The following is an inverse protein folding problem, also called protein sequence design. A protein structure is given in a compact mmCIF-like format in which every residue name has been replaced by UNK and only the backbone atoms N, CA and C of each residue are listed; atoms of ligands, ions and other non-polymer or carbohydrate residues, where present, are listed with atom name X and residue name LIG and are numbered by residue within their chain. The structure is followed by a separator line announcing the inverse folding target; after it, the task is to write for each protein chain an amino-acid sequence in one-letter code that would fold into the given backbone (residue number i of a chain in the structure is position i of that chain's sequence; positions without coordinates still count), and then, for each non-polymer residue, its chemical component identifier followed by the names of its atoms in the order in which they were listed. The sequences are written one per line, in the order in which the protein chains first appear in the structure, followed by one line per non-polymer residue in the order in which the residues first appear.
data_IF_187826796562
#
_entry.id   IF_187826796562
#
_cell.length_a   1.000
_cell.length_b   1.000
_cell.length_c   1.000
_cell.angle_alpha   90.00
_cell.angle_beta   90.00
_cell.angle_gamma   90.00
#
_symmetry.space_group_name_H-M   'P 1'
#
loop_
_entity.id
_entity.type
_entity.pdbx_description
1 polymer ?
#
# COMPACT_ATOMS: atom_id res chain seq x y z
N UNK A 1 -13.16 -12.03 -29.58
CA UNK A 1 -13.82 -10.96 -29.19
C UNK A 1 -13.64 -11.05 -28.03
N UNK A 2 -13.15 -10.06 -26.80
CA UNK A 2 -13.07 -10.09 -25.58
C UNK A 2 -14.83 -9.85 -24.80
N UNK A 3 -15.34 -10.96 -24.07
CA UNK A 3 -16.56 -10.29 -23.41
C UNK A 3 -16.68 -9.51 -22.22
N UNK A 4 -17.20 -8.23 -22.59
CA UNK A 4 -17.17 -6.79 -21.77
C UNK A 4 -18.16 -7.33 -20.73
N UNK A 5 -17.96 -7.43 -19.86
CA UNK A 5 -18.55 -7.34 -18.32
C UNK A 5 -18.35 -6.48 -17.38
N UNK A 6 -19.64 -5.99 -16.07
CA UNK A 6 -19.88 -4.82 -15.31
C UNK A 6 -18.44 -5.20 -14.67
N UNK A 7 -17.77 -3.94 -14.16
CA UNK A 7 -16.17 -3.81 -13.64
C UNK A 7 -16.47 -3.75 -12.22
N UNK A 8 -15.76 -4.27 -11.66
CA UNK A 8 -15.55 -4.40 -10.26
C UNK A 8 -16.41 -3.35 -9.11
N UNK A 9 -17.51 -3.83 -8.45
CA UNK A 9 -17.88 -2.68 -8.00
C UNK A 9 -19.08 -1.71 -8.47
N UNK A 10 -19.52 -2.38 -9.73
CA UNK A 10 -20.90 -2.20 -10.34
C UNK A 10 -21.74 -3.19 -10.15
N UNK A 11 -22.75 -2.57 -9.79
CA UNK A 11 -23.86 -3.68 -9.67
C UNK A 11 -25.56 -3.43 -10.93
N UNK A 12 -26.09 -4.03 -11.51
CA UNK A 12 -27.16 -4.01 -11.68
C UNK A 12 -28.99 -4.62 -10.64
N UNK A 13 -29.09 -3.87 -10.38
CA UNK A 13 -30.27 -4.37 -9.27
C UNK A 13 -32.23 -3.78 -9.50
N UNK A 14 -32.69 -5.15 -9.73
CA UNK A 14 -34.18 -4.81 -10.01
C UNK A 14 -34.91 -4.01 -8.97
N UNK A 15 -35.22 -2.69 -9.24
CA UNK A 15 -35.84 -2.25 -8.23
C UNK A 15 -37.36 -2.10 -8.68
N UNK A 16 -38.09 -3.03 -7.40
CA UNK A 16 -39.95 -2.99 -6.98
C UNK A 16 -40.41 -2.11 -7.63
N UNK A 17 -41.26 -1.74 -8.96
CA UNK A 17 -42.05 -0.55 -9.60
C UNK A 17 -41.54 0.56 -9.79
N UNK A 18 -39.85 0.44 -10.29
CA UNK A 18 -39.26 1.54 -10.67
C UNK A 18 -37.96 1.20 -11.63
N UNK A 19 -37.89 -0.08 -11.90
CA UNK A 19 -36.98 -0.72 -12.99
C UNK A 19 -35.56 -0.95 -12.66
N UNK A 20 -34.44 -0.81 -13.19
CA UNK A 20 -33.19 -1.13 -13.25
C UNK A 20 -32.89 -0.03 -12.44
N UNK A 21 -31.57 -0.55 -11.59
CA UNK A 21 -30.76 0.37 -10.84
C UNK A 21 -29.48 0.24 -11.30
N UNK A 22 -28.09 1.10 -10.85
CA UNK A 22 -26.90 0.71 -11.41
C UNK A 22 -26.55 1.36 -9.95
N UNK A 23 -25.73 0.65 -9.20
CA UNK A 23 -25.11 0.93 -7.99
C UNK A 23 -23.53 1.30 -8.32
N UNK A 24 -22.76 2.29 -8.32
CA UNK A 24 -21.72 2.51 -8.89
C UNK A 24 -20.59 1.88 -7.72
N UNK A 25 -19.47 1.83 -8.57
CA UNK A 25 -18.54 1.35 -7.43
C UNK A 25 -17.99 2.24 -5.92
N UNK A 26 -19.06 3.43 -5.85
CA UNK A 26 -18.39 4.23 -5.27
C UNK A 26 -19.92 4.22 -3.83
N UNK A 27 -20.67 3.51 -4.62
CA UNK A 27 -22.09 3.31 -3.59
C UNK A 27 -23.45 4.13 -3.99
N UNK A 28 -22.98 4.74 -5.30
CA UNK A 28 -23.93 5.73 -5.68
C UNK A 28 -25.11 4.88 -6.15
N UNK A 29 -26.51 5.63 -6.17
CA UNK A 29 -27.30 4.78 -7.09
C UNK A 29 -27.94 5.28 -8.33
N UNK A 30 -27.91 4.89 -9.23
CA UNK A 30 -28.27 5.63 -10.50
C UNK A 30 -29.54 4.50 -11.16
N UNK A 31 -30.36 5.67 -11.94
CA UNK A 31 -31.67 4.51 -12.45
C UNK A 31 -31.49 4.60 -13.80
N UNK A 32 -31.47 3.19 -14.30
CA UNK A 32 -31.34 2.94 -15.56
C UNK A 32 -32.79 2.62 -16.41
N UNK A 33 -32.75 3.80 -17.59
CA UNK A 33 -34.32 3.71 -18.80
C UNK A 33 -33.91 2.72 -19.59
N UNK A 34 -34.03 1.53 -19.33
CA UNK A 34 -34.26 0.71 -20.56
C UNK A 34 -35.22 0.57 -21.46
N UNK A 35 -36.22 1.57 -21.09
CA UNK A 35 -37.46 1.81 -22.14
C UNK A 35 -37.68 0.47 -22.65
N UNK A 36 -37.85 -0.04 -23.72
CA UNK A 36 -38.31 -1.43 -24.41
C UNK A 36 -37.20 -2.74 -24.00
N UNK A 37 -35.92 -1.88 -23.84
CA UNK A 37 -34.69 -3.77 -23.56
C UNK A 37 -35.13 -4.55 -22.26
N UNK A 38 -35.17 -5.77 -22.95
CA UNK A 38 -35.47 -6.81 -22.07
C UNK A 38 -34.36 -7.02 -21.01
N UNK A 39 -35.12 -6.70 -19.67
CA UNK A 39 -33.67 -6.47 -18.43
C UNK A 39 -33.37 -7.87 -18.41
N UNK A 40 -33.57 -8.86 -18.22
CA UNK A 40 -33.27 -9.80 -18.21
C UNK A 40 -31.79 -10.24 -19.47
N UNK A 41 -32.37 -9.99 -20.59
CA UNK A 41 -31.15 -10.01 -21.73
C UNK A 41 -29.95 -8.90 -21.48
N UNK A 42 -30.60 -7.89 -21.13
CA UNK A 42 -29.16 -6.94 -20.65
C UNK A 42 -28.20 -7.32 -18.92
N UNK A 43 -29.11 -7.79 -17.95
CA UNK A 43 -28.31 -8.49 -17.12
C UNK A 43 -27.54 -9.69 -17.19
N UNK A 44 -27.60 -10.62 -18.32
CA UNK A 44 -27.41 -11.59 -18.91
C UNK A 44 -25.79 -11.13 -19.58
N UNK A 45 -26.42 -10.14 -20.73
CA UNK A 45 -25.11 -9.04 -21.28
C UNK A 45 -23.86 -8.51 -20.73
N UNK A 46 -24.59 -7.70 -19.66
CA UNK A 46 -23.87 -6.94 -18.36
C UNK A 46 -22.83 -8.17 -17.82
N UNK A 47 -23.18 -9.04 -17.78
CA UNK A 47 -22.50 -10.09 -16.69
C UNK A 47 -21.45 -11.58 -17.67
N UNK A 48 -21.47 -10.87 -18.51
CA UNK A 48 -20.52 -11.49 -19.46
C UNK A 48 -20.95 -12.88 -20.17
N UNK A 49 -22.00 -12.48 -20.33
CA UNK A 49 -23.07 -14.08 -21.11
C UNK A 49 -22.51 -13.55 -22.71
N UNK A 50 -22.45 -14.75 -23.34
CA UNK A 50 -22.87 -14.76 -25.10
C UNK A 50 -23.87 -14.66 -25.56
N UNK A 51 -25.25 -13.51 -25.17
CA UNK A 51 -25.89 -13.64 -26.06
C UNK A 51 -26.15 -13.86 -27.12
N UNK A 52 -27.10 -13.86 -28.19
CA UNK A 52 -27.75 -13.83 -29.68
C UNK A 52 -27.54 -12.13 -29.69
N UNK A 53 -27.50 -11.81 -31.33
CA UNK A 53 -27.45 -10.35 -31.53
C UNK A 53 -28.22 -9.48 -31.00
N UNK A 54 -27.99 -8.92 -30.14
CA UNK A 54 -29.08 -7.53 -29.36
C UNK A 54 -30.06 -6.79 -30.12
N UNK A 55 -31.21 -7.12 -29.73
CA UNK A 55 -32.18 -5.80 -29.95
C UNK A 55 -31.28 -4.39 -30.29
N UNK A 56 -31.32 -3.60 -31.31
CA UNK A 56 -30.81 -2.33 -31.22
C UNK A 56 -30.87 -1.51 -29.79
N UNK A 57 -32.25 -1.69 -29.36
CA UNK A 57 -32.28 -0.80 -27.62
C UNK A 57 -31.58 -1.58 -27.19
N UNK A 58 -31.00 -2.81 -26.69
CA UNK A 58 -30.32 -3.28 -25.95
C UNK A 58 -28.86 -2.80 -26.24
N UNK A 59 -28.25 -2.76 -27.45
CA UNK A 59 -27.29 -2.24 -27.79
C UNK A 59 -27.46 -0.87 -27.54
N UNK A 60 -27.93 -0.07 -27.46
CA UNK A 60 -27.71 1.39 -27.24
C UNK A 60 -27.86 1.56 -25.68
N UNK A 61 -28.32 0.75 -24.72
CA UNK A 61 -27.99 0.49 -23.29
C UNK A 61 -26.90 0.24 -23.28
N UNK A 62 -26.33 -0.85 -23.51
CA UNK A 62 -25.03 -1.82 -23.19
C UNK A 62 -23.94 -0.61 -23.73
N UNK A 63 -24.21 0.35 -24.86
CA UNK A 63 -22.90 1.57 -25.14
C UNK A 63 -23.35 2.68 -24.18
N UNK A 64 -24.30 2.83 -23.58
CA UNK A 64 -23.91 4.08 -22.31
C UNK A 64 -23.24 3.54 -21.44
N UNK A 65 -23.92 2.57 -20.80
CA UNK A 65 -23.23 1.67 -19.99
C UNK A 65 -21.32 1.50 -20.37
N UNK A 66 -21.25 1.09 -21.59
CA UNK A 66 -19.67 1.49 -21.97
C UNK A 66 -19.23 3.04 -21.76
N UNK A 67 -19.87 3.94 -22.48
CA UNK A 67 -19.32 5.50 -22.23
C UNK A 67 -19.57 5.73 -20.90
N UNK A 68 -20.22 5.36 -20.02
CA UNK A 68 -20.21 5.97 -18.34
C UNK A 68 -18.83 4.85 -17.82
N UNK A 69 -18.31 4.14 -18.53
CA UNK A 69 -17.26 3.48 -18.01
C UNK A 69 -17.51 2.29 -17.11
N UNK A 70 -18.73 1.97 -17.13
CA UNK A 70 -19.12 0.79 -16.20
C UNK A 70 -18.97 -0.79 -16.54
N UNK A 71 -18.48 -0.95 -18.01
CA UNK A 71 -17.84 -1.94 -18.63
C UNK A 71 -16.53 -1.88 -18.76
N UNK A 72 -15.48 -3.30 -18.90
CA UNK A 72 -14.05 -3.68 -19.09
C UNK A 72 -14.25 -4.85 -19.16
N UNK A 73 -13.38 -5.67 -20.12
CA UNK A 73 -12.79 -6.61 -20.42
C UNK A 73 -13.05 -7.48 -19.09
N UNK A 74 -13.18 -8.55 -19.20
CA UNK A 74 -13.55 -9.63 -17.69
C UNK A 74 -12.14 -9.61 -16.99
N UNK A 75 -12.44 -9.84 -15.96
CA UNK A 75 -11.62 -9.78 -14.92
C UNK A 75 -10.18 -10.10 -14.99
N UNK A 76 -8.99 -9.46 -15.72
CA UNK A 76 -7.67 -9.91 -15.54
C UNK A 76 -6.96 -9.61 -14.31
N UNK A 77 -7.13 -10.18 -13.22
CA UNK A 77 -6.28 -9.95 -12.09
C UNK A 77 -4.96 -9.84 -12.52
N UNK A 78 -4.10 -8.58 -12.63
CA UNK A 78 -2.56 -8.62 -12.95
C UNK A 78 -2.04 -9.29 -12.22
N UNK A 79 -1.34 -10.73 -12.60
CA UNK A 79 -0.61 -11.31 -11.94
C UNK A 79 0.51 -10.74 -11.39
N UNK A 80 1.48 -11.00 -10.52
CA UNK A 80 2.69 -10.80 -9.76
C UNK A 80 3.87 -11.01 -10.64
N UNK A 81 4.74 -10.17 -11.06
CA UNK A 81 5.36 -10.08 -12.13
C UNK A 81 6.56 -10.97 -11.79
N UNK A 82 6.66 -12.18 -12.41
CA UNK A 82 7.96 -12.91 -12.10
C UNK A 82 9.33 -12.13 -11.89
N UNK A 83 9.66 -10.58 -12.46
CA UNK A 83 10.59 -10.13 -11.73
C UNK A 83 10.82 -9.08 -10.43
N UNK A 84 9.76 -9.64 -10.01
CA UNK A 84 9.12 -8.63 -8.41
C UNK A 84 9.08 -9.47 -7.71
N UNK A 85 9.19 -10.73 -7.44
CA UNK A 85 8.37 -11.76 -6.45
C UNK A 85 9.19 -11.44 -5.75
N UNK A 86 10.70 -11.59 -6.22
CA UNK A 86 11.63 -11.80 -4.36
C UNK A 86 11.56 -10.68 -3.64
N UNK A 87 10.95 -11.00 -2.38
CA UNK A 87 10.68 -9.82 -1.38
C UNK A 87 11.19 -10.55 0.00
N UNK A 88 12.37 -9.63 0.32
CA UNK A 88 13.44 -9.79 1.37
C UNK A 88 12.25 -8.98 2.69
N UNK A 89 12.10 -9.94 3.94
CA UNK A 89 11.65 -9.53 5.31
C UNK A 89 12.21 -9.47 6.40
N UNK A 90 12.29 -8.57 6.84
CA UNK A 90 13.44 -7.84 8.40
C UNK A 90 12.17 -8.06 9.15
N UNK A 91 13.36 -7.86 10.59
CA UNK A 91 12.77 -7.30 11.89
C UNK A 91 11.28 -7.88 12.41
N UNK A 92 9.97 -7.83 12.90
CA UNK A 92 9.35 -8.23 14.29
C UNK A 92 8.40 -9.52 13.36
N UNK A 93 8.53 -10.77 13.88
CA UNK A 93 7.86 -11.53 13.77
C UNK A 93 6.20 -11.71 13.56
N UNK A 94 6.09 -10.74 14.40
CA UNK A 94 4.73 -10.67 14.55
C UNK A 94 3.61 -9.36 13.51
N UNK A 95 4.75 -9.48 12.90
CA UNK A 95 4.52 -7.95 11.42
C UNK A 95 4.47 -9.08 10.02
N UNK A 96 6.02 -9.55 10.38
CA UNK A 96 6.53 -10.04 9.20
C UNK A 96 5.85 -11.50 8.63
N UNK A 97 5.56 -12.34 9.68
CA UNK A 97 4.55 -13.80 9.40
C UNK A 97 3.29 -13.35 8.94
N UNK A 98 2.38 -12.51 9.21
CA UNK A 98 1.12 -12.15 8.47
C UNK A 98 1.49 -11.37 7.14
N UNK A 99 2.47 -10.41 7.38
CA UNK A 99 2.80 -10.00 5.92
C UNK A 99 3.07 -10.90 4.42
N UNK A 100 4.45 -12.10 4.98
CA UNK A 100 4.73 -13.30 4.24
C UNK A 100 3.31 -13.77 3.57
N UNK A 101 2.34 -14.16 4.61
CA UNK A 101 1.29 -14.87 4.38
C UNK A 101 0.41 -13.92 2.97
N UNK A 102 0.09 -12.85 3.31
CA UNK A 102 -0.79 -12.38 2.33
C UNK A 102 0.19 -11.90 0.84
N UNK A 103 1.76 -11.95 1.36
CA UNK A 103 2.56 -11.83 -0.09
C UNK A 103 2.07 -12.63 -1.06
N UNK A 104 2.69 -14.01 0.10
CA UNK A 104 2.58 -15.60 -0.96
C UNK A 104 0.93 -15.28 -1.75
N UNK A 105 0.00 -15.30 -0.83
CA UNK A 105 -1.47 -15.07 -1.30
C UNK A 105 -1.71 -14.16 -2.66
N UNK A 106 -0.78 -13.59 -2.71
CA UNK A 106 -0.79 -12.59 -4.03
C UNK A 106 -0.11 -12.84 -5.00
N UNK A 107 0.67 -13.87 -4.91
CA UNK A 107 1.72 -14.53 -5.58
C UNK A 107 2.83 -13.65 -5.57
N UNK A 108 3.53 -13.44 -4.81
CA UNK A 108 5.16 -13.10 -4.67
C UNK A 108 5.36 -14.38 -3.87
N UNK A 109 6.92 -14.09 -3.66
CA UNK A 109 8.07 -15.10 -2.96
C UNK A 109 8.51 -14.39 -1.69
N UNK A 110 8.02 -14.16 -0.87
CA UNK A 110 8.77 -13.37 0.57
C UNK A 110 9.45 -14.53 1.27
N UNK A 111 10.75 -13.63 1.17
CA UNK A 111 12.05 -14.67 2.15
C UNK A 111 12.43 -13.83 3.61
N UNK A 112 11.78 -14.38 4.83
CA UNK A 112 12.25 -14.02 6.36
C UNK A 112 13.77 -14.21 6.42
N UNK A 113 14.40 -12.86 6.46
CA UNK A 113 15.83 -12.99 7.34
C UNK A 113 15.77 -12.88 8.64
N UNK A 114 16.42 -13.58 9.90
CA UNK A 114 16.65 -12.95 11.04
C UNK A 114 16.94 -11.86 11.21
N UNK A 115 15.99 -11.10 12.28
CA UNK A 115 16.15 -9.70 12.54
C UNK A 115 17.71 -8.88 13.23
N UNK A 116 18.16 -8.27 12.25
CA UNK A 116 19.25 -8.05 12.76
C UNK A 116 19.53 -6.29 13.55
N UNK A 117 18.86 -6.70 14.61
CA UNK A 117 18.03 -6.20 15.83
C UNK A 117 18.33 -6.29 17.26
N UNK A 118 19.66 -7.42 17.23
CA UNK A 118 20.27 -7.59 18.54
C UNK A 118 21.57 -6.65 18.89
N UNK A 119 21.27 -6.35 20.01
CA UNK A 119 22.65 -5.41 20.56
C UNK A 119 23.77 -6.19 20.69
N UNK A 120 24.71 -5.50 19.62
CA UNK A 120 26.58 -5.68 19.16
C UNK A 120 26.24 -6.79 17.85
N UNK A 121 25.09 -6.55 17.25
CA UNK A 121 25.06 -7.13 15.97
C UNK A 121 26.13 -6.33 15.11
N UNK A 122 26.93 -6.37 14.14
CA UNK A 122 27.50 -5.53 13.13
C UNK A 122 26.02 -4.45 12.58
N UNK A 123 26.34 -3.43 12.09
CA UNK A 123 25.64 -2.67 11.14
C UNK A 123 25.36 -3.31 10.13
N UNK A 124 23.46 -3.32 9.43
CA UNK A 124 23.58 -4.49 8.25
C UNK A 124 24.23 -3.09 7.23
N UNK A 125 24.94 -3.71 6.11
CA UNK A 125 25.41 -3.17 5.05
C UNK A 125 24.56 -3.18 3.88
N UNK A 126 24.35 -2.33 2.81
CA UNK A 126 23.49 -2.19 1.94
C UNK A 126 23.64 -3.45 0.94
N UNK A 127 25.14 -3.87 1.03
CA UNK A 127 25.21 -4.90 0.40
C UNK A 127 24.50 -6.64 0.64
N UNK A 128 24.89 -6.56 1.96
CA UNK A 128 23.66 -7.75 2.92
C UNK A 128 22.46 -7.54 2.75
N UNK A 129 21.39 -6.20 2.65
CA UNK A 129 19.94 -6.52 2.24
C UNK A 129 19.93 -6.63 0.56
N UNK A 130 21.17 -6.51 -0.13
CA UNK A 130 21.05 -6.85 -1.78
C UNK A 130 21.17 -8.46 -2.34
N UNK A 131 21.65 -9.31 -1.12
CA UNK A 131 21.96 -10.33 -1.39
C UNK A 131 21.05 -11.62 -1.75
N UNK A 132 20.88 -12.62 -2.51
CA UNK A 132 19.54 -12.68 -3.09
C UNK A 132 19.00 -12.00 -3.91
N UNK A 133 19.46 -11.08 -4.40
CA UNK A 133 18.67 -9.87 -5.54
C UNK A 133 17.19 -9.63 -5.24
N UNK A 134 16.30 -9.68 -4.08
CA UNK A 134 15.09 -9.26 -3.52
C UNK A 134 14.97 -8.01 -4.62
N UNK A 135 13.46 -8.23 -5.21
CA UNK A 135 13.10 -7.41 -5.63
C UNK A 135 12.58 -5.48 -4.85
N UNK A 136 12.41 -6.08 -3.73
CA UNK A 136 12.09 -5.20 -2.45
C UNK A 136 12.41 -5.85 -1.27
N UNK A 137 12.94 -4.86 -0.41
CA UNK A 137 13.04 -4.75 0.82
C UNK A 137 12.07 -4.51 2.10
N UNK A 138 11.23 -5.20 2.74
CA UNK A 138 10.71 -5.10 3.81
C UNK A 138 11.01 -4.93 5.23
N UNK A 139 11.31 -3.61 6.43
CA UNK A 139 11.75 -4.02 7.37
C UNK A 139 10.87 -3.05 8.64
N UNK A 140 10.12 -4.13 9.01
CA UNK A 140 9.10 -3.84 10.51
C UNK A 140 9.61 -4.24 11.96
N UNK A 141 9.83 -2.95 12.43
CA UNK A 141 10.10 -2.70 13.69
C UNK A 141 8.96 -2.47 14.35
N UNK A 142 9.26 -3.39 15.54
CA UNK A 142 8.35 -3.58 16.71
C UNK A 142 8.78 -2.68 18.02
N UNK A 143 8.66 -1.36 17.13
CA UNK A 143 9.83 -0.19 18.41
C UNK A 143 10.04 0.81 17.37
N UNK A 144 10.45 1.60 18.46
CA UNK A 144 10.95 3.33 17.90
C UNK A 144 12.36 2.76 17.39
N UNK A 145 12.55 3.37 16.31
CA UNK A 145 14.11 2.81 15.39
C UNK A 145 14.76 3.96 15.74
N UNK A 146 16.37 3.48 16.08
CA UNK A 146 17.35 4.53 15.84
C UNK A 146 17.78 5.21 15.01
N UNK A 147 18.34 6.10 15.22
CA UNK A 147 18.92 7.32 13.56
C UNK A 147 20.30 6.18 13.51
N UNK A 148 20.35 5.67 12.09
CA UNK A 148 21.55 4.93 11.53
C UNK A 148 20.98 3.79 11.04
N UNK A 149 19.67 3.16 11.77
CA UNK A 149 19.44 1.92 11.74
C UNK A 149 18.94 1.03 10.03
N UNK A 150 18.59 2.45 9.43
CA UNK A 150 17.80 2.38 7.71
C UNK A 150 18.82 2.65 6.87
N UNK A 151 19.56 3.27 7.50
CA UNK A 151 20.67 4.45 6.06
C UNK A 151 21.26 3.41 5.31
N UNK A 152 21.73 2.01 5.02
CA UNK A 152 21.63 1.24 4.63
C UNK A 152 20.66 0.79 3.55
N UNK A 153 19.24 0.69 3.91
CA UNK A 153 18.10 0.49 3.48
C UNK A 153 17.38 1.73 2.29
N UNK A 154 18.34 3.05 2.98
CA UNK A 154 17.29 4.00 2.20
C UNK A 154 18.11 4.03 0.78
N UNK A 155 19.10 3.91 0.82
CA UNK A 155 19.89 3.39 -1.03
C UNK A 155 19.76 2.36 -1.17
N UNK A 156 18.56 1.48 -1.27
CA UNK A 156 18.04 0.01 -2.06
C UNK A 156 17.32 0.98 -3.27
N UNK A 157 16.58 1.66 -3.06
CA UNK A 157 16.12 2.45 -4.57
C UNK A 157 17.41 3.05 -5.64
N UNK A 158 18.66 3.32 -5.16
CA UNK A 158 19.93 3.39 -6.17
C UNK A 158 20.10 2.25 -6.77
N UNK A 159 19.82 1.07 -6.37
CA UNK A 159 20.31 -0.33 -7.03
C UNK A 159 18.96 -0.92 -7.43
N UNK A 160 17.87 -0.28 -7.59
CA UNK A 160 16.86 -0.97 -8.31
C UNK A 160 15.71 -1.89 -7.09
N UNK A 161 16.19 -1.61 -5.82
CA UNK A 161 15.58 -2.35 -4.99
C UNK A 161 14.34 -1.67 -4.48
N UNK A 162 13.34 -2.01 -4.39
CA UNK A 162 12.15 -1.28 -3.55
C UNK A 162 12.45 -1.09 -1.95
N UNK A 163 11.92 -0.20 -1.49
CA UNK A 163 12.36 -0.37 0.11
C UNK A 163 10.77 0.42 0.46
N UNK A 164 10.45 -0.64 1.82
CA UNK A 164 8.97 -0.26 2.32
C UNK A 164 9.95 -0.92 3.81
N UNK A 165 8.74 0.20 5.01
CA UNK A 165 9.23 -0.05 6.42
C UNK A 165 7.65 0.24 7.25
N UNK A 166 7.91 -0.06 8.27
CA UNK A 166 6.70 0.29 9.21
C UNK A 166 7.51 0.17 10.88
N UNK A 167 7.54 1.15 11.73
CA UNK A 167 7.47 0.91 13.08
C UNK A 167 6.56 1.12 13.78
N UNK A 168 6.86 0.68 15.12
CA UNK A 168 5.94 1.01 16.14
C UNK A 168 6.26 1.89 17.48
N UNK A 169 5.71 3.55 17.68
CA UNK A 169 6.00 4.35 18.69
C UNK A 169 4.79 4.15 20.09
N UNK A 170 5.15 3.37 20.94
CA UNK A 170 3.78 3.26 22.57
C UNK A 170 2.84 2.53 21.05
N UNK A 171 1.34 3.38 21.31
CA UNK A 171 0.19 2.99 20.74
C UNK A 171 -0.16 3.65 18.79
N UNK A 172 1.43 4.08 18.72
CA UNK A 172 1.09 4.42 17.11
C UNK A 172 1.99 3.22 16.46
N UNK A 173 1.79 3.44 15.29
CA UNK A 173 2.43 2.67 14.14
C UNK A 173 2.13 3.40 12.96
N UNK A 174 3.89 3.50 11.93
CA UNK A 174 3.93 4.02 10.86
C UNK A 174 3.70 2.87 9.80
N UNK A 175 3.75 3.06 8.72
CA UNK A 175 3.82 2.41 7.47
C UNK A 175 4.15 3.35 6.77
N UNK A 176 5.67 3.89 6.12
CA UNK A 176 6.35 5.10 5.78
C UNK A 176 6.12 4.96 4.32
N UNK A 177 6.40 5.70 3.55
CA UNK A 177 6.28 5.69 2.04
C UNK A 177 6.99 4.64 1.58
N UNK A 178 6.80 4.08 0.36
CA UNK A 178 7.71 3.15 -0.67
C UNK A 178 8.68 4.07 -1.44
N UNK A 179 9.93 3.88 -1.21
CA UNK A 179 11.14 4.36 -2.29
C UNK A 179 11.14 3.80 -3.30
N UNK A 180 10.85 3.35 -4.43
CA UNK A 180 11.47 2.14 -5.49
C UNK A 180 12.25 3.39 -6.45
N UNK A 181 12.30 4.62 -6.14
CA UNK A 181 13.62 5.12 -7.40
C UNK A 181 14.10 5.94 -6.56
N UNK A 182 15.55 6.91 -7.35
CA UNK A 182 16.05 7.55 -6.14
C UNK A 182 15.35 8.94 -6.77
N UNK A 183 15.13 9.90 -5.12
CA UNK A 183 14.66 10.88 -5.10
C UNK A 183 13.42 10.40 -4.41
N UNK A 184 12.74 9.15 -4.53
CA UNK A 184 11.17 8.76 -3.81
C UNK A 184 11.58 9.23 -1.75
N UNK A 185 10.80 8.94 -0.93
CA UNK A 185 10.93 9.57 0.29
C UNK A 185 11.89 8.55 1.18
N UNK A 186 13.19 8.82 1.62
CA UNK A 186 13.58 8.31 2.31
C UNK A 186 13.21 8.18 3.90
N UNK A 187 13.76 7.32 4.64
CA UNK A 187 13.74 6.93 6.24
C UNK A 187 13.87 8.15 7.16
N UNK A 188 14.81 8.66 6.64
CA UNK A 188 15.89 9.99 6.75
C UNK A 188 14.94 11.24 6.68
N UNK A 189 14.09 11.27 5.43
CA UNK A 189 13.35 12.39 5.11
C UNK A 189 11.99 12.40 6.17
N UNK A 190 11.65 10.75 6.16
CA UNK A 190 10.57 11.21 7.21
C UNK A 190 10.42 11.83 8.67
N UNK A 191 11.83 11.22 8.96
CA UNK A 191 12.23 11.53 10.38
C UNK A 191 12.51 13.11 10.41
N UNK A 192 13.43 13.78 9.56
CA UNK A 192 13.84 14.89 9.01
C UNK A 192 12.22 16.10 9.09
N UNK A 193 11.03 15.19 8.50
CA UNK A 193 9.91 16.05 8.60
C UNK A 193 8.86 16.31 9.67
N UNK A 194 9.39 15.03 10.51
CA UNK A 194 8.32 14.66 11.77
C UNK A 194 9.21 15.62 12.99
N UNK A 195 10.46 15.89 12.96
CA UNK A 195 10.86 17.34 13.44
C UNK A 195 10.64 18.38 13.46
N UNK A 196 10.63 18.32 11.96
CA UNK A 196 10.30 19.74 11.26
C UNK A 196 8.73 19.98 11.65
N UNK A 197 7.70 19.26 11.86
CA UNK A 197 6.81 19.46 12.39
C UNK A 197 6.24 19.14 13.82
N UNK A 198 7.26 19.06 14.50
CA UNK A 198 6.87 19.01 16.33
C UNK A 198 7.06 20.41 16.89
N UNK A 199 6.70 21.00 17.70
CA UNK A 199 7.47 21.86 18.57
C UNK A 199 8.36 20.93 20.09
N UNK A 200 7.98 19.94 20.29
CA UNK A 200 9.37 18.89 20.76
C UNK A 200 10.10 18.08 20.14
N UNK A 201 10.81 19.01 19.27
CA UNK A 201 11.60 18.26 18.27
C UNK A 201 12.99 17.59 18.83
N UNK A 202 13.32 18.87 20.22
CA UNK A 202 14.75 17.77 21.16
C UNK A 202 14.43 16.77 21.80
N UNK A 203 12.81 16.74 22.14
CA UNK A 203 12.12 14.95 22.77
C UNK A 203 12.56 14.12 21.89
N UNK A 204 12.12 14.85 20.98
CA UNK A 204 11.59 13.25 19.69
C UNK A 204 12.94 12.83 19.59
N UNK A 205 14.15 13.94 19.12
CA UNK A 205 15.11 13.31 18.70
C UNK A 205 15.59 12.69 19.78
N UNK A 206 15.60 12.76 21.10
CA UNK A 206 15.90 12.08 22.30
C UNK A 206 15.32 11.17 22.27
N UNK A 207 14.07 11.00 22.02
CA UNK A 207 13.23 9.29 22.16
C UNK A 207 13.62 8.15 21.29
N UNK A 208 14.60 8.75 19.85
CA UNK A 208 14.86 7.70 19.29
C UNK A 208 16.02 7.53 18.98
N UNK A 209 16.79 7.86 19.54
CA UNK A 209 18.61 7.85 19.64
C UNK A 209 19.01 7.27 21.01
N UNK A 210 18.21 7.03 22.10
CA UNK A 210 19.09 6.20 23.19
C UNK A 210 17.93 5.43 24.14
N UNK A 211 18.87 4.55 25.00
CA UNK A 211 18.05 3.80 26.18
C UNK A 211 16.93 4.51 26.79
N UNK A 212 15.93 3.57 27.12
CA UNK A 212 14.83 4.41 27.64
C UNK A 212 14.27 3.88 28.78
N UNK A 213 13.96 4.12 29.66
CA UNK A 213 12.99 3.76 30.89
C UNK A 213 11.61 3.88 30.12
N UNK A 214 11.26 2.48 30.21
CA UNK A 214 9.82 2.17 29.31
C UNK A 214 9.25 1.31 30.65
N UNK A 215 7.74 1.74 30.26
CA UNK A 215 6.58 0.93 30.52
C UNK A 215 6.47 -0.53 30.50
N UNK A 216 5.33 -1.35 30.99
CA UNK A 216 5.13 -2.38 30.37
C UNK A 216 5.07 -1.98 28.72
N UNK A 217 5.76 -3.16 27.66
CA UNK A 217 5.39 -3.15 26.26
C UNK A 217 4.27 -3.22 25.82
N UNK A 218 4.08 -1.92 24.77
CA UNK A 218 2.55 -2.54 23.76
C UNK A 218 2.86 -3.65 23.08
N UNK A 219 2.20 -4.71 23.04
CA UNK A 219 2.16 -5.90 22.51
C UNK A 219 1.19 -5.54 21.26
N UNK A 220 1.15 -5.97 19.86
CA UNK A 220 0.23 -5.57 18.85
C UNK A 220 -0.39 -6.97 19.01
N UNK A 221 -1.77 -6.45 19.00
CA UNK A 221 -3.05 -7.24 19.28
C UNK A 221 -2.54 -8.04 17.86
N UNK A 222 -3.42 -9.45 17.30
CA UNK A 222 -3.46 -10.23 16.28
C UNK A 222 -4.08 -8.96 15.17
N UNK A 223 -5.53 -8.23 15.28
CA UNK A 223 -5.83 -7.55 14.63
C UNK A 223 -5.05 -6.42 13.90
N UNK A 224 -4.01 -5.76 14.62
CA UNK A 224 -3.48 -4.76 14.66
C UNK A 224 -2.44 -5.11 13.49
N UNK A 225 -1.72 -5.82 14.02
CA UNK A 225 -0.55 -7.15 12.73
C UNK A 225 -1.12 -7.27 12.00
N UNK A 226 -2.49 -7.94 11.69
CA UNK A 226 -3.22 -8.10 10.29
C UNK A 226 -3.12 -6.70 9.32
N UNK A 227 -3.91 -5.51 10.35
CA UNK A 227 -3.82 -4.48 9.57
C UNK A 227 -2.55 -4.06 8.79
N UNK A 228 -1.58 -3.81 9.93
CA UNK A 228 -0.35 -3.23 9.45
C UNK A 228 0.17 -4.25 7.73
N UNK A 229 0.02 -5.68 8.28
CA UNK A 229 0.76 -6.30 7.44
C UNK A 229 -0.26 -6.17 5.84
N UNK A 230 -1.74 -6.12 5.93
CA UNK A 230 -2.81 -5.77 5.02
C UNK A 230 -1.90 -4.49 3.78
N UNK A 231 -1.70 -3.21 5.07
CA UNK A 231 -1.29 -2.03 4.16
C UNK A 231 0.27 -2.30 3.66
N UNK A 232 0.94 -2.82 4.00
CA UNK A 232 2.15 -3.12 3.68
C UNK A 232 2.02 -3.86 2.17
N UNK A 233 1.06 -5.12 2.04
CA UNK A 233 0.82 -5.86 1.10
C UNK A 233 0.21 -5.20 -0.44
N UNK A 234 -0.86 -4.33 0.31
CA UNK A 234 -1.39 -3.58 -0.79
C UNK A 234 -0.86 -2.62 -1.38
N UNK A 235 0.28 -1.80 -0.34
CA UNK A 235 1.39 -0.81 -1.26
C UNK A 235 2.48 -1.96 -1.73
N UNK A 236 2.83 -2.91 -1.55
CA UNK A 236 3.63 -3.85 -2.35
C UNK A 236 3.24 -4.11 -3.58
N UNK A 237 2.22 -4.36 -3.38
CA UNK A 237 0.82 -4.90 -4.59
C UNK A 237 0.97 -3.99 -5.84
N UNK A 238 0.34 -3.38 -5.43
CA UNK A 238 0.12 -1.78 -6.51
C UNK A 238 1.84 -1.39 -6.90
N UNK A 239 2.66 -1.08 -6.23
CA UNK A 239 3.87 -0.86 -6.90
C UNK A 239 4.30 -2.09 -7.54
N UNK A 240 4.35 -3.89 -7.73
CA UNK A 240 4.56 -4.53 -8.44
C UNK A 240 3.86 -4.40 -9.79
N UNK A 241 2.55 -4.24 -9.65
CA UNK A 241 1.81 -4.68 -10.63
C UNK A 241 2.09 -3.19 -11.64
N UNK A 242 2.36 -2.47 -10.86
CA UNK A 242 2.41 -0.91 -11.21
C UNK A 242 0.94 -0.65 -11.79
N UNK A 243 -0.38 -1.12 -10.67
CA UNK A 243 -1.61 -0.46 -10.47
C UNK A 243 -1.45 0.85 -10.48
N UNK A 244 -2.50 1.99 -10.82
CA UNK A 244 -2.49 3.04 -10.73
C UNK A 244 -3.13 3.77 -9.28
N UNK A 245 -2.22 4.66 -8.84
CA UNK A 245 -3.06 5.09 -7.91
C UNK A 245 -4.14 5.77 -7.81
N UNK A 246 -5.14 4.86 -6.96
CA UNK A 246 -6.48 4.88 -6.91
C UNK A 246 -6.77 6.52 -6.08
N UNK A 247 -7.46 7.35 -6.65
CA UNK A 247 -7.85 8.45 -6.11
C UNK A 247 -7.53 8.95 -4.44
N UNK A 248 -6.40 9.24 -4.23
CA UNK A 248 -5.43 9.19 -2.83
C UNK A 248 -4.06 9.72 -3.07
N UNK A 249 -3.11 9.52 -1.80
CA UNK A 249 -2.18 9.79 -1.99
C UNK A 249 -1.31 8.61 -2.76
N UNK A 250 -0.13 9.22 -3.18
CA UNK A 250 0.69 7.62 -3.97
C UNK A 250 1.30 7.25 -2.82
N UNK A 251 1.32 5.42 -2.76
CA UNK A 251 2.71 5.07 -1.90
C UNK A 251 3.60 5.75 -1.78
N UNK A 252 4.38 6.17 -2.70
CA UNK A 252 5.51 6.83 -3.01
C UNK A 252 5.80 7.72 -1.71
N UNK A 253 4.41 8.25 -1.85
CA UNK A 253 4.29 9.79 -1.21
C UNK A 253 3.46 9.73 0.50
N UNK A 254 3.46 8.83 0.68
CA UNK A 254 2.14 8.49 2.04
C UNK A 254 2.20 7.97 3.47
N UNK A 255 2.59 8.47 4.06
CA UNK A 255 2.87 8.38 5.16
C UNK A 255 1.61 7.94 6.23
N UNK A 256 1.19 6.22 6.58
CA UNK A 256 0.01 6.16 7.81
C UNK A 256 0.37 6.27 8.82
N UNK A 257 -0.20 6.78 9.65
CA UNK A 257 -0.10 6.56 11.17
C UNK A 257 -0.98 5.66 11.43
N UNK A 258 -1.12 4.81 12.45
CA UNK A 258 -2.06 3.98 12.72
C UNK A 258 -2.45 3.71 14.25
N UNK A 259 -3.42 3.89 14.91
CA UNK A 259 -3.77 4.25 16.16
C UNK A 259 -4.03 2.82 16.90
N UNK A 260 -3.25 1.73 16.97
CA UNK A 260 -3.35 0.42 17.84
C UNK A 260 -4.51 0.57 18.57
N UNK A 261 -4.82 1.34 19.32
CA UNK A 261 -6.05 1.62 20.38
C UNK A 261 -7.96 1.20 19.50
N UNK A 262 -8.11 1.68 18.74
CA UNK A 262 -9.00 2.10 17.45
C UNK A 262 -8.50 1.39 16.53
N UNK A 263 -7.44 0.99 15.50
CA UNK A 263 -7.06 0.62 14.13
C UNK A 263 -7.71 1.62 13.28
N UNK A 264 -7.62 2.79 13.83
CA UNK A 264 -8.02 4.30 13.13
C UNK A 264 -6.91 4.10 12.09
N UNK A 265 -7.22 4.60 10.84
CA UNK A 265 -5.50 4.99 10.10
C UNK A 265 -5.75 6.51 9.62
N UNK A 266 -4.56 7.22 9.56
CA UNK A 266 -4.90 8.53 8.59
C UNK A 266 -3.02 8.44 7.95
N UNK A 267 -3.24 9.04 7.20
CA UNK A 267 -2.50 9.33 5.82
C UNK A 267 -2.17 10.99 5.81
N UNK A 268 -1.17 10.99 5.63
CA UNK A 268 -0.20 12.20 5.43
C UNK A 268 0.53 11.69 4.49
N UNK A 269 0.91 13.50 3.27
CA UNK A 269 1.64 13.36 2.34
C UNK A 269 3.03 13.58 3.28
N UNK A 270 4.47 12.84 2.47
CA UNK A 270 5.47 13.18 2.76
C UNK A 270 6.32 13.26 1.49
N UNK A 271 7.29 14.70 1.33
CA UNK A 271 7.67 14.97 0.17
C UNK A 271 9.39 14.97 0.62
N UNK A 272 9.97 14.66 0.15
CA UNK A 272 11.49 14.38 0.62
C UNK A 272 12.28 15.82 0.64
N UNK A 273 13.11 15.85 1.84
CA UNK A 273 13.67 16.55 2.12
C UNK A 273 14.72 17.02 1.05
N UNK A 274 15.15 18.03 0.35
CA UNK A 274 15.99 18.73 -0.37
C UNK A 274 17.24 19.19 0.61
N UNK A 275 18.47 18.64 -0.29
CA UNK A 275 20.03 18.85 0.14
C UNK A 275 20.00 20.20 0.53
N UNK A 276 20.43 20.62 1.59
CA UNK A 276 20.72 22.18 2.14
C UNK A 276 22.03 22.34 1.96
N UNK A 277 22.52 23.13 1.76
CA UNK A 277 23.76 23.76 1.97
C UNK A 277 23.95 23.36 3.81
N UNK A 278 25.28 23.05 3.66
CA UNK A 278 25.80 22.97 5.73
C UNK A 278 25.91 23.91 6.20
N UNK A 279 24.98 24.29 7.61
CA UNK A 279 25.18 25.40 8.02
C UNK A 279 26.71 25.76 7.98
N UNK A 280 27.05 26.88 7.59
CA UNK A 280 28.44 27.55 8.41
C UNK A 280 29.02 27.26 9.68
N UNK A 281 30.10 26.85 10.06
CA UNK A 281 30.53 26.56 11.34
C UNK A 281 30.96 27.92 11.70
N UNK A 282 29.91 27.93 12.81
CA UNK A 282 30.18 28.40 14.21
C UNK A 282 31.80 28.88 14.60
N UNK A 283 33.00 28.74 13.60
CA UNK A 283 34.53 28.82 13.77
C UNK A 283 34.21 29.89 15.23
N UNK A 284 34.73 28.84 16.03
CA UNK A 284 34.85 28.99 17.75
C UNK A 284 36.46 28.83 18.44
#
# INVERSE_FOLDING_TARGET
MSRRQLVPGVEVVAVPGRGLAVRTADGEFLAVRTADARGDALLARLAGAATAPGDEELGRVVRAFEEAGYLADGPRQPAWPAARRNIRLLGAPVITGPLAAHLTALGADPHTAPAATAPGTPPVETADLLDGDPAAVVWCADGPVPGGLWDAADRLPEHGVAWLRCHREGWQAYVEPLAAAPGDVTSADVRARRLAATPAHRELAAYWRGPRTSGAPVRLTVPAAALLAALLADDLSRWATGAPDEAGLPARRRLRSVDLRTLTVTEHPVLPVPDVAPMPGKDG
#
